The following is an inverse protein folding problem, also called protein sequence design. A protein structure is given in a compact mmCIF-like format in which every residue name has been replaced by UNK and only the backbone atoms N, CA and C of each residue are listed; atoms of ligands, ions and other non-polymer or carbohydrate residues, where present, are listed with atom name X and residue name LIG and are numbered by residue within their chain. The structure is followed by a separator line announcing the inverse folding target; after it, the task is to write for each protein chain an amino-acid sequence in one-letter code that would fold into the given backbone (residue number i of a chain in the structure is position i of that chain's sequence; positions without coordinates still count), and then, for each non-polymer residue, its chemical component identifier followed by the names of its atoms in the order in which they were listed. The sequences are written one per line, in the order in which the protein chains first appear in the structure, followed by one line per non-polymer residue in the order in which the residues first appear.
data_IF_805711874211
#
_entry.id   IF_805711874211
#
_cell.length_a   1.000
_cell.length_b   1.000
_cell.length_c   1.000
_cell.angle_alpha   90.00
_cell.angle_beta   90.00
_cell.angle_gamma   90.00
#
_symmetry.space_group_name_H-M   'P 1'
#
loop_
_entity.id
_entity.type
_entity.pdbx_description
1 polymer ?
#
# COMPACT_ATOMS: atom_id res chain seq x y z
N UNK A 1 20.07 27.90 40.96
CA UNK A 1 19.05 28.39 41.07
C UNK A 1 18.35 28.84 39.93
N UNK A 2 17.29 28.20 39.44
CA UNK A 2 16.22 28.45 39.46
C UNK A 2 15.79 28.63 38.05
N UNK A 3 15.34 27.71 37.24
CA UNK A 3 14.06 28.09 35.53
C UNK A 3 14.45 28.88 34.76
N UNK A 4 14.67 27.07 33.72
CA UNK A 4 13.74 27.36 32.27
C UNK A 4 13.93 25.87 31.84
N UNK A 5 12.83 24.80 32.33
CA UNK A 5 12.33 23.95 32.34
C UNK A 5 11.07 23.80 32.35
N UNK A 6 10.55 24.48 30.90
CA UNK A 6 9.10 24.00 30.80
C UNK A 6 8.72 25.03 29.62
N UNK A 7 8.32 24.42 28.68
CA UNK A 7 7.49 25.41 27.19
C UNK A 7 7.99 24.08 26.24
N UNK A 8 7.22 23.06 26.18
CA UNK A 8 7.95 22.62 24.43
C UNK A 8 7.25 21.19 24.04
N UNK A 9 6.23 21.00 24.82
CA UNK A 9 5.99 19.74 24.76
C UNK A 9 4.61 19.51 24.90
N UNK A 10 3.68 20.44 23.36
CA UNK A 10 2.52 20.25 23.32
C UNK A 10 2.09 20.93 21.87
N UNK A 11 2.37 19.84 20.87
CA UNK A 11 1.90 20.24 19.38
C UNK A 11 1.97 19.14 18.59
N UNK A 12 1.68 17.71 19.21
CA UNK A 12 2.00 16.95 18.36
C UNK A 12 0.95 15.22 18.19
N UNK A 13 -0.33 16.27 18.65
CA UNK A 13 -1.62 15.39 18.77
C UNK A 13 -2.63 16.34 18.05
N UNK A 14 -2.87 15.99 16.69
CA UNK A 14 -4.05 15.90 16.03
C UNK A 14 -3.90 16.25 14.79
N UNK A 15 -3.05 15.10 13.89
CA UNK A 15 -2.66 14.95 12.43
C UNK A 15 -2.94 13.62 11.92
N UNK A 16 -3.40 12.91 12.50
CA UNK A 16 -3.50 11.18 12.64
C UNK A 16 -5.15 11.02 12.52
N UNK A 17 -5.08 9.96 10.95
CA UNK A 17 -6.68 9.86 10.96
C UNK A 17 -7.44 10.52 9.51
N UNK A 18 -6.55 10.70 8.21
CA UNK A 18 -7.34 10.69 7.51
C UNK A 18 -7.22 9.45 6.50
N UNK A 19 -7.91 8.10 6.30
CA UNK A 19 -7.69 7.03 5.94
C UNK A 19 -7.52 7.30 4.34
N UNK A 20 -6.45 7.17 4.00
CA UNK A 20 -6.56 7.20 2.41
C UNK A 20 -5.63 6.07 1.57
N UNK A 21 -6.23 5.70 0.49
CA UNK A 21 -5.75 4.83 0.00
C UNK A 21 -5.36 4.66 -1.63
N UNK A 22 -3.88 4.01 -1.81
CA UNK A 22 -2.98 4.27 -2.66
C UNK A 22 -2.97 2.37 -3.86
N UNK A 23 -2.44 3.05 -4.77
CA UNK A 23 -2.35 1.42 -5.80
C UNK A 23 -0.47 1.20 -5.95
N UNK A 24 0.23 0.52 -5.32
CA UNK A 24 1.20 -0.37 -5.33
C UNK A 24 0.95 -1.32 -5.98
N UNK A 25 1.94 -2.34 -6.33
CA UNK A 25 1.94 -3.39 -6.69
C UNK A 25 1.02 -4.39 -6.69
N UNK A 26 -0.27 -5.07 -7.16
CA UNK A 26 -1.35 -4.82 -6.17
C UNK A 26 -1.95 -4.17 -5.08
N UNK A 27 -2.18 -4.37 -4.12
CA UNK A 27 -2.46 -3.62 -2.83
C UNK A 27 -1.47 -3.16 -1.98
N UNK A 28 -0.16 -3.83 -1.76
CA UNK A 28 0.72 -3.38 -0.96
C UNK A 28 1.15 -1.90 -1.09
N UNK A 29 2.06 -0.87 -0.09
CA UNK A 29 2.06 0.47 -0.24
C UNK A 29 3.63 0.50 0.21
N UNK A 30 4.08 0.66 -1.13
CA UNK A 30 6.01 1.09 -0.79
C UNK A 30 5.93 3.01 0.06
N UNK A 31 4.92 3.67 -0.35
CA UNK A 31 5.19 4.61 -0.05
C UNK A 31 4.74 5.31 1.85
N UNK A 32 6.32 4.53 2.08
CA UNK A 32 6.47 4.84 3.58
C UNK A 32 7.56 6.11 4.10
N UNK A 33 8.34 6.53 3.53
CA UNK A 33 9.14 7.61 3.18
C UNK A 33 9.25 8.21 2.21
N UNK A 34 9.28 9.62 2.80
CA UNK A 34 9.62 10.97 1.85
C UNK A 34 11.00 10.32 1.34
N UNK A 35 11.91 9.98 1.89
CA UNK A 35 13.58 10.05 1.84
C UNK A 35 13.22 9.09 0.56
N UNK A 36 12.82 7.62 0.61
CA UNK A 36 12.81 6.71 -0.21
C UNK A 36 12.54 6.68 -1.40
N UNK A 37 11.64 7.83 -1.31
CA UNK A 37 10.84 7.91 -3.09
C UNK A 37 11.76 8.56 -3.71
N UNK A 38 12.87 9.21 -3.36
CA UNK A 38 14.13 9.79 -3.64
C UNK A 38 14.59 9.01 -5.10
N UNK A 39 15.13 7.51 -4.73
CA UNK A 39 15.48 6.73 -4.68
C UNK A 39 14.64 5.61 -5.51
N UNK A 40 13.31 5.82 -5.95
CA UNK A 40 12.82 4.65 -5.86
C UNK A 40 12.90 3.41 -5.08
N UNK A 41 13.21 3.90 -3.46
CA UNK A 41 12.79 2.81 -2.61
C UNK A 41 14.79 2.03 -2.78
N UNK A 42 15.41 2.19 -3.69
CA UNK A 42 16.68 1.23 -3.98
C UNK A 42 17.42 1.73 -2.52
N UNK A 43 17.89 0.40 -2.07
CA UNK A 43 18.71 0.25 -0.88
C UNK A 43 17.80 0.17 0.44
N UNK A 44 16.63 0.58 0.57
CA UNK A 44 15.63 0.66 1.64
C UNK A 44 16.20 -0.10 3.09
N UNK A 45 16.01 -1.73 2.35
CA UNK A 45 16.64 -2.86 3.81
C UNK A 45 17.97 -2.55 4.48
N UNK A 46 19.44 -1.97 3.72
CA UNK A 46 20.32 -1.46 3.98
C UNK A 46 20.59 0.09 4.14
N UNK A 47 19.46 0.82 4.25
CA UNK A 47 19.39 2.21 4.61
C UNK A 47 19.77 2.36 6.47
N UNK A 48 20.18 3.94 6.68
CA UNK A 48 20.57 3.85 8.12
C UNK A 48 19.87 5.81 7.91
N UNK A 49 19.35 5.84 7.39
CA UNK A 49 19.10 7.35 7.32
C UNK A 49 18.79 8.23 8.15
N UNK A 50 17.70 8.22 8.39
CA UNK A 50 16.47 8.04 9.68
C UNK A 50 15.73 7.34 10.69
N UNK A 51 14.96 7.30 11.21
CA UNK A 51 14.12 6.61 11.88
C UNK A 51 12.96 5.75 10.91
N UNK A 52 12.48 5.84 10.12
CA UNK A 52 11.94 5.66 9.40
C UNK A 52 12.28 4.39 8.48
N UNK A 53 13.54 4.16 8.50
CA UNK A 53 14.40 2.97 8.22
C UNK A 53 13.45 1.75 8.77
N UNK A 54 13.31 1.60 9.98
CA UNK A 54 12.74 0.79 10.75
C UNK A 54 11.55 -0.21 10.31
N UNK A 55 10.75 0.51 8.68
CA UNK A 55 9.60 -0.05 8.09
C UNK A 55 10.36 -1.45 7.24
N UNK A 56 11.45 -1.04 6.71
CA UNK A 56 12.26 -1.58 5.96
C UNK A 56 12.81 -2.66 5.96
N UNK A 57 13.95 -2.32 7.31
CA UNK A 57 14.19 -3.21 8.27
C UNK A 57 14.65 -2.52 9.58
N UNK A 58 14.25 -3.17 10.62
CA UNK A 58 14.59 -2.44 11.93
C UNK A 58 15.74 -3.16 12.40
N UNK A 59 16.87 -3.65 11.83
CA UNK A 59 17.95 -3.69 12.16
C UNK A 59 18.51 -2.10 12.08
N UNK A 60 18.44 -1.29 11.26
CA UNK A 60 18.59 0.08 10.73
C UNK A 60 18.59 1.01 11.93
N UNK A 61 17.57 0.70 13.14
CA UNK A 61 17.60 1.32 14.04
C UNK A 61 18.89 1.53 14.90
N UNK A 62 19.48 0.80 14.75
CA UNK A 62 20.49 0.19 16.03
C UNK A 62 22.35 1.15 15.18
N UNK A 63 21.54 1.81 13.94
CA UNK A 63 22.69 2.29 13.46
C UNK A 63 22.75 4.28 13.56
N UNK A 64 21.42 4.42 14.01
CA UNK A 64 21.01 5.51 14.23
C UNK A 64 21.60 6.22 15.59
N UNK A 65 22.71 7.53 15.56
CA UNK A 65 23.03 7.95 16.76
C UNK A 65 22.41 9.46 17.73
N UNK A 66 21.35 8.98 17.22
CA UNK A 66 20.51 10.32 18.51
C UNK A 66 18.62 10.00 18.23
N UNK A 67 18.14 10.20 19.78
CA UNK A 67 16.54 10.13 19.08
C UNK A 67 16.27 10.73 17.79
N UNK A 68 15.39 10.28 17.64
CA UNK A 68 14.68 10.97 16.23
C UNK A 68 12.76 10.91 15.97
N UNK A 69 12.30 11.32 15.16
CA UNK A 69 11.23 11.78 14.74
C UNK A 69 11.19 12.01 13.90
N UNK A 70 10.32 11.33 12.57
CA UNK A 70 10.38 11.04 11.24
C UNK A 70 8.95 11.68 10.75
N UNK A 71 8.42 11.81 10.22
CA UNK A 71 6.68 12.16 9.49
C UNK A 71 7.35 12.44 8.34
N UNK A 72 5.99 11.03 7.55
CA UNK A 72 5.78 11.66 5.88
C UNK A 72 4.84 11.41 5.69
N UNK A 73 4.48 12.40 4.00
CA UNK A 73 3.01 12.92 4.14
C UNK A 73 3.58 12.89 2.34
N UNK A 74 2.39 11.93 2.00
CA UNK A 74 2.73 11.47 0.39
C UNK A 74 1.27 11.98 -0.62
N UNK A 75 1.22 12.62 -1.54
CA UNK A 75 0.06 12.70 -2.07
C UNK A 75 0.10 11.92 -3.73
N UNK A 76 -0.73 10.95 -3.56
CA UNK A 76 -0.69 9.96 -5.04
C UNK A 76 -1.63 10.11 -5.80
N UNK A 77 -1.05 10.43 -7.21
CA UNK A 77 -2.23 10.73 -8.25
C UNK A 77 -2.53 9.77 -8.54
N UNK A 78 -3.62 9.01 -8.93
CA UNK A 78 -3.66 7.89 -9.61
C UNK A 78 -4.62 8.02 -10.54
N UNK A 79 -4.34 7.42 -11.91
CA UNK A 79 -5.70 7.55 -13.37
C UNK A 79 -5.38 5.99 -13.58
N UNK A 80 -7.02 5.40 -13.69
CA UNK A 80 -7.25 4.18 -14.29
C UNK A 80 -8.12 4.68 -15.17
N UNK A 81 -8.22 5.12 -16.28
CA UNK A 81 -8.83 5.59 -17.36
C UNK A 81 -9.13 3.88 -18.19
N UNK A 82 -10.87 3.25 -17.80
CA UNK A 82 -11.26 2.79 -18.76
C UNK A 82 -11.68 3.59 -20.15
N UNK A 83 -11.81 2.04 -20.79
CA UNK A 83 -12.12 2.42 -22.08
C UNK A 83 -13.01 0.88 -22.55
N UNK A 84 -14.04 1.04 -22.77
CA UNK A 84 -15.16 -0.13 -22.85
C UNK A 84 -14.69 -0.80 -24.40
N UNK A 85 -14.84 -1.92 -25.09
CA UNK A 85 -14.81 -2.72 -26.14
C UNK A 85 -15.80 -3.75 -26.13
N UNK A 86 -17.27 -4.02 -25.59
CA UNK A 86 -18.58 -4.28 -25.60
C UNK A 86 -18.63 -5.14 -24.39
N UNK A 87 -18.39 -4.51 -23.59
CA UNK A 87 -19.30 -4.77 -22.34
C UNK A 87 -20.82 -5.40 -22.10
N UNK A 88 -21.05 -6.73 -21.78
CA UNK A 88 -22.39 -6.93 -21.70
C UNK A 88 -23.16 -7.05 -19.96
N UNK A 89 -24.36 -6.27 -20.00
CA UNK A 89 -25.19 -6.26 -18.65
C UNK A 89 -25.66 -7.75 -18.65
N UNK A 90 -26.26 -7.98 -17.73
CA UNK A 90 -27.10 -9.40 -16.93
C UNK A 90 -28.38 -8.76 -17.68
N UNK A 91 -28.77 -9.85 -18.67
CA UNK A 91 -29.89 -10.20 -19.08
C UNK A 91 -29.46 -9.03 -20.43
N UNK A 92 -28.38 -9.21 -20.85
CA UNK A 92 -28.20 -8.37 -22.27
C UNK A 92 -29.04 -9.01 -23.23
N UNK A 93 -30.24 -7.89 -24.31
CA UNK A 93 -30.83 -8.13 -24.95
C UNK A 93 -32.17 -8.71 -24.42
N UNK A 94 -32.66 -8.27 -23.60
CA UNK A 94 -34.10 -8.20 -22.57
C UNK A 94 -34.55 -6.55 -22.86
N UNK A 95 -33.39 -5.69 -23.18
CA UNK A 95 -33.23 -4.11 -23.28
C UNK A 95 -34.08 -3.53 -21.55
N UNK A 96 -33.97 -4.03 -20.62
CA UNK A 96 -34.36 -3.12 -19.74
C UNK A 96 -33.10 -2.42 -18.77
N UNK A 97 -32.67 -2.60 -18.85
CA UNK A 97 -31.07 -1.73 -17.84
C UNK A 97 -30.18 -1.09 -18.84
N UNK A 98 -30.84 0.32 -18.18
CA UNK A 98 -29.29 1.19 -18.90
C UNK A 98 -27.88 0.89 -19.33
N UNK A 99 -27.31 1.22 -20.20
CA UNK A 99 -26.25 0.82 -20.65
C UNK A 99 -24.92 1.08 -19.88
N UNK A 100 -25.11 2.88 -19.01
CA UNK A 100 -24.03 3.18 -18.39
C UNK A 100 -22.67 3.64 -18.89
N UNK A 101 -22.08 4.21 -18.47
CA UNK A 101 -20.93 5.32 -18.82
C UNK A 101 -20.01 3.33 -19.40
N UNK A 102 -19.25 4.12 -20.48
CA UNK A 102 -18.14 3.15 -21.30
C UNK A 102 -16.78 3.85 -21.42
N UNK A 103 -17.12 4.84 -20.50
CA UNK A 103 -15.75 5.33 -20.57
C UNK A 103 -15.57 6.41 -18.98
N UNK A 104 -14.22 5.62 -18.15
CA UNK A 104 -14.53 6.23 -16.64
C UNK A 104 -12.89 6.55 -16.83
N UNK A 105 -12.91 7.17 -15.67
CA UNK A 105 -11.49 7.14 -14.73
C UNK A 105 -12.19 6.96 -13.19
N UNK A 106 -11.46 5.31 -12.70
CA UNK A 106 -11.69 4.92 -11.52
C UNK A 106 -10.47 5.09 -10.23
N UNK A 107 -9.29 6.45 -10.85
CA UNK A 107 -8.28 6.71 -9.83
C UNK A 107 -9.00 7.90 -8.98
N UNK A 108 -8.04 8.55 -8.31
CA UNK A 108 -8.38 9.90 -7.61
C UNK A 108 -7.07 10.36 -6.80
N UNK A 109 -6.78 11.22 -6.17
CA UNK A 109 -5.85 11.84 -5.29
C UNK A 109 -5.76 11.19 -3.85
N UNK A 110 -5.06 10.45 -3.44
CA UNK A 110 -4.82 9.79 -2.57
C UNK A 110 -3.69 10.54 -1.37
N UNK A 111 -4.16 11.25 -0.35
CA UNK A 111 -2.82 11.30 0.79
C UNK A 111 -2.93 10.11 1.66
N UNK A 112 -1.66 10.10 1.85
CA UNK A 112 -0.64 9.18 3.09
C UNK A 112 0.05 9.62 3.49
N UNK A 113 -0.02 9.27 5.09
CA UNK A 113 0.95 9.33 6.39
C UNK A 113 1.41 8.58 7.10
N UNK A 114 2.73 8.57 7.27
CA UNK A 114 3.47 8.28 8.16
C UNK A 114 4.40 8.75 9.13
N UNK A 115 4.18 7.83 10.35
CA UNK A 115 4.86 8.60 11.40
C UNK A 115 6.09 7.27 12.11
N UNK A 116 7.54 8.27 12.24
CA UNK A 116 8.33 7.08 12.95
C UNK A 116 9.50 8.09 14.28
N UNK A 117 9.22 6.72 15.44
CA UNK A 117 10.04 7.64 16.51
C UNK A 117 11.65 6.15 16.56
N UNK A 118 12.46 6.63 16.58
CA UNK A 118 13.56 5.79 16.93
C UNK A 118 14.53 6.55 18.17
N UNK A 119 14.69 5.41 19.20
CA UNK A 119 15.52 5.87 20.38
C UNK A 119 16.69 5.06 20.88
N UNK A 120 17.65 5.50 19.99
CA UNK A 120 19.37 4.98 20.64
C UNK A 120 19.10 4.89 22.26
N UNK A 121 18.75 3.46 23.35
CA UNK A 121 18.73 3.08 24.35
C UNK A 121 20.42 3.95 24.91
N UNK A 122 21.37 2.92 24.31
CA UNK A 122 22.73 3.29 24.23
C UNK A 122 23.63 2.69 23.49
N UNK A 123 24.96 2.56 22.64
CA UNK A 123 25.55 2.10 21.90
C UNK A 123 25.24 1.12 21.42
N UNK A 124 24.44 0.25 22.10
CA UNK A 124 24.42 -1.39 20.90
C UNK A 124 22.71 -1.50 21.26
N UNK A 125 22.00 -0.65 21.99
CA UNK A 125 20.20 -0.74 21.98
C UNK A 125 19.37 0.21 21.29
N UNK A 126 18.86 -0.08 20.48
CA UNK A 126 17.77 0.75 20.24
C UNK A 126 16.59 0.80 19.94
N UNK A 127 15.03 1.78 20.39
CA UNK A 127 14.30 1.11 20.37
C UNK A 127 13.35 2.11 19.27
N UNK A 128 12.03 1.66 18.61
CA UNK A 128 12.16 2.25 17.36
C UNK A 128 10.18 2.13 17.65
N UNK A 129 9.60 2.86 17.15
CA UNK A 129 7.83 3.20 17.02
C UNK A 129 7.35 3.92 15.79
N UNK A 130 6.63 2.76 15.16
CA UNK A 130 5.77 3.04 14.06
C UNK A 130 4.60 2.82 13.82
N UNK A 131 3.92 4.30 13.19
CA UNK A 131 2.66 4.24 12.61
C UNK A 131 2.68 4.44 11.21
N UNK A 132 2.02 3.58 9.99
CA UNK A 132 1.84 3.50 9.24
C UNK A 132 0.69 2.85 8.39
N UNK A 133 0.83 2.99 6.97
CA UNK A 133 -0.50 2.26 6.20
C UNK A 133 0.68 1.37 5.10
N UNK A 134 0.90 -0.41 5.28
CA UNK A 134 1.50 -1.48 4.38
C UNK A 134 0.49 -1.47 3.42
N UNK A 135 -0.69 -1.72 3.44
CA UNK A 135 -1.99 -2.09 2.68
C UNK A 135 -2.90 -1.21 2.38
N UNK A 136 -3.16 -0.98 1.44
CA UNK A 136 -4.45 -0.19 0.34
C UNK A 136 -4.87 -0.29 -1.23
N UNK A 137 -5.87 0.02 -1.02
CA UNK A 137 -6.59 0.33 -2.40
C UNK A 137 -7.66 0.70 -2.25
N UNK A 138 -7.66 1.89 -3.37
CA UNK A 138 -9.27 2.46 -3.91
C UNK A 138 -9.25 2.58 -5.29
N UNK A 139 -10.87 1.69 -5.86
CA UNK A 139 -10.90 2.20 -7.49
C UNK A 139 -12.36 2.78 -6.87
N UNK A 140 -12.91 3.71 -7.56
CA UNK A 140 -14.36 4.02 -7.50
C UNK A 140 -14.65 4.92 -8.68
N UNK A 141 -15.76 4.01 -9.62
CA UNK A 141 -15.93 4.22 -10.78
C UNK A 141 -17.49 5.08 -10.47
N UNK A 142 -17.66 5.96 -11.80
CA UNK A 142 -18.66 6.32 -11.96
C UNK A 142 -20.28 5.64 -11.39
N UNK A 143 -21.18 6.01 -11.46
CA UNK A 143 -22.62 5.15 -11.03
C UNK A 143 -23.37 5.80 -11.90
N UNK A 144 -24.30 5.80 -12.76
CA UNK A 144 -24.02 4.25 -13.46
C UNK A 144 -22.65 3.55 -14.63
N UNK A 145 -22.06 3.12 -14.59
CA UNK A 145 -20.87 2.75 -15.88
C UNK A 145 -21.03 1.01 -16.09
N UNK A 146 -21.07 0.79 -17.30
CA UNK A 146 -20.83 -0.73 -18.02
C UNK A 146 -20.39 -1.77 -17.11
N UNK A 147 -19.28 -1.90 -16.50
CA UNK A 147 -19.14 -2.59 -15.25
C UNK A 147 -19.18 -2.74 -14.01
N UNK A 148 -20.20 -2.21 -13.27
CA UNK A 148 -20.89 -1.84 -12.13
C UNK A 148 -21.32 -2.80 -11.50
N UNK A 149 -21.89 -4.08 -12.08
CA UNK A 149 -22.25 -5.49 -11.57
C UNK A 149 -20.83 -6.48 -11.08
N UNK A 150 -19.86 -5.78 -11.57
CA UNK A 150 -18.29 -6.67 -11.41
C UNK A 150 -17.72 -5.47 -9.98
N UNK A 151 -17.93 -4.26 -9.95
CA UNK A 151 -17.33 -3.74 -8.80
C UNK A 151 -18.07 -1.58 -9.51
N UNK A 152 -18.23 -1.15 -8.30
CA UNK A 152 -18.45 0.08 -8.10
C UNK A 152 -17.17 0.75 -7.36
N UNK A 153 -17.20 0.84 -6.27
CA UNK A 153 -16.49 0.91 -5.65
C UNK A 153 -16.02 -0.22 -4.64
N UNK A 154 -14.31 -0.26 -4.34
CA UNK A 154 -13.50 -1.11 -3.68
C UNK A 154 -12.31 -0.10 -3.07
N UNK A 155 -12.82 -0.47 -1.46
CA UNK A 155 -11.64 0.54 -0.65
C UNK A 155 -11.20 -0.30 0.16
N UNK A 156 -9.95 -0.52 0.46
CA UNK A 156 -8.97 -0.97 1.38
C UNK A 156 -8.34 -0.34 2.03
N UNK A 157 -7.98 -0.46 3.67
CA UNK A 157 -7.70 0.68 4.39
C UNK A 157 -6.72 0.17 5.51
N UNK A 158 -5.62 0.34 6.01
CA UNK A 158 -5.05 -0.51 6.83
C UNK A 158 -4.32 0.66 7.70
N UNK A 159 -4.26 0.43 8.98
CA UNK A 159 -2.78 0.99 9.80
C UNK A 159 -2.27 0.36 10.36
N UNK A 160 -0.82 0.19 10.81
CA UNK A 160 -0.30 -0.48 11.43
C UNK A 160 0.59 -0.31 12.16
N UNK A 161 0.61 -0.74 13.51
CA UNK A 161 1.27 0.13 14.59
C UNK A 161 2.64 -1.12 15.12
N UNK A 162 3.62 -0.52 14.81
CA UNK A 162 5.24 -1.26 14.86
C UNK A 162 6.22 -0.90 16.19
N UNK A 163 5.65 -1.13 17.02
CA UNK A 163 7.20 -1.49 18.10
C UNK A 163 8.03 -2.30 17.58
N UNK A 164 9.57 -1.96 17.86
CA UNK A 164 10.75 -2.73 17.30
C UNK A 164 11.65 -2.37 17.58
N UNK A 165 12.53 -3.57 18.29
CA UNK A 165 14.03 -3.25 19.02
C UNK A 165 15.07 -3.65 17.81
N UNK A 166 16.17 -3.09 18.13
CA UNK A 166 17.25 -3.34 17.57
C UNK A 166 18.62 -3.33 17.86
N UNK A 167 19.40 -4.27 17.71
CA UNK A 167 20.84 -4.95 18.38
C UNK A 167 22.04 -3.96 17.64
N UNK A 168 23.10 -3.70 18.05
CA UNK A 168 24.02 -3.57 17.61
C UNK A 168 25.31 -4.66 18.09
N UNK A 169 25.60 -5.74 17.12
CA UNK A 169 26.26 -7.26 17.71
C UNK A 169 27.43 -6.24 17.99
N UNK A 170 28.08 -6.20 16.56
CA UNK A 170 29.41 -5.64 16.51
C UNK A 170 29.35 -4.33 15.98
N UNK A 171 30.66 -3.83 15.20
CA UNK A 171 30.60 -2.97 14.01
C UNK A 171 30.40 -3.14 12.99
N UNK A 172 30.31 -4.35 13.09
CA UNK A 172 29.53 -5.43 11.30
C UNK A 172 28.77 -5.72 11.12
N UNK A 173 27.58 -5.74 12.34
CA UNK A 173 26.39 -6.91 11.99
C UNK A 173 25.53 -5.76 13.29
N UNK A 174 24.37 -5.62 12.74
CA UNK A 174 23.09 -5.09 13.44
C UNK A 174 22.03 -5.87 13.67
N UNK A 175 20.73 -6.46 14.37
CA UNK A 175 19.93 -7.45 14.26
C UNK A 175 18.73 -6.40 14.68
N UNK A 176 17.26 -6.83 13.86
CA UNK A 176 16.38 -6.05 14.72
C UNK A 176 15.00 -6.75 13.97
N UNK A 177 14.07 -6.49 15.54
CA UNK A 177 13.35 -7.21 14.91
C UNK A 177 11.53 -6.20 16.17
N UNK A 178 10.69 -6.68 15.37
CA UNK A 178 9.43 -5.51 15.73
C UNK A 178 8.28 -6.42 15.24
N UNK A 179 7.13 -6.11 16.36
CA UNK A 179 5.71 -6.80 16.25
C UNK A 179 4.88 -5.53 15.47
N UNK A 180 4.04 -6.45 14.56
CA UNK A 180 2.98 -5.37 14.22
C UNK A 180 1.61 -5.78 14.36
N UNK A 181 0.72 -4.80 14.83
CA UNK A 181 -0.27 -5.20 14.93
C UNK A 181 -1.29 -3.50 14.10
N UNK A 182 -2.04 -4.56 13.19
CA UNK A 182 -2.68 -3.97 11.79
C UNK A 182 -4.00 -4.31 12.04
N UNK A 183 -4.94 -3.17 11.85
CA UNK A 183 -6.30 -2.85 11.64
C UNK A 183 -6.48 -3.02 10.01
N UNK A 184 -7.47 -3.80 9.55
CA UNK A 184 -7.82 -3.54 8.37
C UNK A 184 -9.54 -3.29 8.32
N UNK A 185 -9.43 -2.62 7.41
CA UNK A 185 -11.18 -2.05 6.79
C UNK A 185 -11.45 -2.26 5.61
N UNK A 186 -12.57 -3.22 5.06
CA UNK A 186 -12.97 -2.88 3.52
C UNK A 186 -14.27 -2.68 2.96
N UNK A 187 -14.56 -1.26 1.98
CA UNK A 187 -15.51 -1.03 1.65
C UNK A 187 -15.81 -1.68 -0.07
N UNK A 188 -16.69 -2.51 0.08
CA UNK A 188 -16.77 -2.96 -1.85
C UNK A 188 -18.44 -2.59 -2.15
N UNK A 189 -18.50 -2.30 -3.06
CA UNK A 189 -19.94 -1.47 -3.70
C UNK A 189 -20.14 -2.46 -5.18
N UNK A 190 -21.15 -2.47 -5.52
CA UNK A 190 -21.72 -3.04 -6.63
C UNK A 190 -22.74 -3.80 -7.07
N UNK A 191 -23.41 -3.24 -8.39
CA UNK A 191 -24.77 -3.92 -8.78
C UNK A 191 -25.18 -4.98 -8.14
N UNK A 192 -26.43 -4.89 -7.97
CA UNK A 192 -27.06 -6.84 -8.30
C UNK A 192 -28.57 -6.39 -8.61
N UNK A 193 -28.79 -7.49 -9.25
CA UNK A 193 -30.15 -7.46 -9.64
C UNK A 193 -30.98 -8.09 -9.13
N UNK A 194 -32.60 -7.39 -8.72
CA UNK A 194 -33.11 -7.69 -7.43
C UNK A 194 -34.98 -8.39 -7.79
N UNK A 195 -34.40 -8.50 -9.41
CA UNK A 195 -35.48 -9.04 -10.00
C UNK A 195 -35.60 -8.66 -11.84
N UNK A 196 -36.41 -9.48 -12.31
CA UNK A 196 -36.05 -8.75 -14.05
C UNK A 196 -36.08 -6.77 -14.21
N UNK A 197 -35.12 -6.33 -14.88
CA UNK A 197 -35.03 -5.14 -15.22
C UNK A 197 -34.89 -4.34 -14.01
N UNK A 198 -34.98 -4.97 -12.64
CA UNK A 198 -34.87 -4.16 -10.98
C UNK A 198 -33.90 -4.44 -10.55
N UNK A 199 -32.68 -3.36 -10.28
CA UNK A 199 -31.32 -3.02 -9.84
C UNK A 199 -31.16 -2.31 -8.67
N UNK A 200 -30.33 -2.87 -7.85
CA UNK A 200 -30.22 -2.35 -6.91
C UNK A 200 -28.85 -2.55 -6.40
N UNK A 201 -28.24 -2.30 -5.35
CA UNK A 201 -26.72 -1.82 -4.54
C UNK A 201 -26.55 -2.43 -3.53
N UNK A 202 -25.10 -3.50 -3.71
CA UNK A 202 -24.95 -4.23 -2.67
C UNK A 202 -23.72 -3.18 -1.79
N UNK A 203 -23.54 -3.34 -0.86
CA UNK A 203 -22.38 -2.77 -0.51
C UNK A 203 -22.07 -3.73 1.35
N UNK A 204 -20.87 -4.32 0.69
CA UNK A 204 -20.18 -4.98 1.77
C UNK A 204 -18.83 -3.54 2.61
N UNK A 205 -18.92 -4.16 4.15
CA UNK A 205 -18.19 -3.32 4.90
C UNK A 205 -18.11 -4.16 5.95
N UNK A 206 -16.75 -4.30 6.43
CA UNK A 206 -15.95 -5.19 7.39
C UNK A 206 -14.68 -4.73 7.92
N UNK A 207 -14.10 -5.25 8.99
CA UNK A 207 -13.07 -4.57 9.28
C UNK A 207 -12.92 -6.05 10.56
N UNK A 208 -11.40 -6.02 10.43
CA UNK A 208 -10.66 -6.92 11.70
C UNK A 208 -8.95 -6.37 11.91
N UNK A 209 -8.71 -7.28 12.97
CA UNK A 209 -7.02 -6.50 13.69
C UNK A 209 -6.52 -8.00 13.49
N UNK A 210 -5.48 -7.77 13.88
CA UNK A 210 -4.23 -9.18 13.38
C UNK A 210 -2.88 -8.00 14.15
N UNK A 211 -1.81 -9.80 14.08
CA UNK A 211 -0.72 -9.52 14.22
C UNK A 211 -0.34 -10.45 13.57
N UNK A 212 1.37 -9.61 13.59
CA UNK A 212 2.68 -9.98 12.62
C UNK A 212 3.67 -9.95 13.01
N UNK A 213 4.96 -10.10 12.17
CA UNK A 213 6.17 -9.41 13.10
C UNK A 213 6.91 -8.97 12.02
N UNK A 214 8.20 -8.28 12.11
CA UNK A 214 9.17 -8.18 11.14
C UNK A 214 10.47 -8.41 11.73
N UNK A 215 11.44 -9.01 10.77
CA UNK A 215 12.61 -9.01 11.47
C UNK A 215 13.64 -8.09 10.15
N UNK A 216 15.40 -8.34 10.97
CA UNK A 216 16.26 -7.96 9.84
C UNK A 216 17.53 -7.76 10.68
N UNK A 217 18.51 -8.01 9.00
CA UNK A 217 20.09 -7.84 9.44
C UNK A 217 20.75 -6.92 8.88
N UNK A 218 21.37 -6.13 9.02
CA UNK A 218 22.23 -5.46 8.50
C UNK A 218 24.01 -5.08 8.62
N UNK A 219 24.74 -6.02 7.96
CA UNK A 219 26.13 -6.36 7.73
C UNK A 219 26.80 -4.51 7.51
N UNK A 220 27.78 -4.28 8.14
CA UNK A 220 28.17 -2.89 7.38
C UNK A 220 29.86 -3.24 7.60
N UNK A 221 30.30 -3.31 6.06
CA UNK A 221 32.01 -3.96 5.59
C UNK A 221 32.30 -2.96 5.89
N UNK A 222 33.90 -3.03 6.44
CA UNK A 222 35.11 -1.96 6.20
C UNK A 222 35.24 -0.72 5.22
N UNK A 223 34.47 -1.74 3.81
CA UNK A 223 34.82 -0.53 2.98
C UNK A 223 33.27 0.63 3.15
N UNK A 224 32.88 0.56 3.96
CA UNK A 224 31.72 1.26 4.36
C UNK A 224 29.95 0.67 3.70
N UNK A 225 30.61 -0.25 2.17
CA UNK A 225 29.36 -1.22 2.19
C UNK A 225 28.14 -1.85 3.19
N UNK A 226 26.86 -1.29 2.67
CA UNK A 226 25.95 -1.70 3.73
C UNK A 226 25.36 -3.04 2.61
N UNK A 227 25.04 -4.38 3.67
CA UNK A 227 24.23 -5.16 3.11
C UNK A 227 23.29 -5.39 3.87
N UNK A 228 21.96 -4.94 4.11
CA UNK A 228 20.68 -5.55 4.79
C UNK A 228 19.90 -7.17 3.94
N UNK A 229 19.49 -7.49 4.71
CA UNK A 229 18.21 -8.57 4.62
C UNK A 229 17.11 -8.11 5.26
N UNK A 230 15.90 -8.33 4.66
CA UNK A 230 14.85 -8.17 6.12
C UNK A 230 13.66 -9.10 5.48
N UNK A 231 12.66 -9.38 6.51
CA UNK A 231 11.46 -10.37 6.38
C UNK A 231 10.33 -9.37 7.27
N UNK A 232 8.70 -9.57 6.44
CA UNK A 232 7.85 -9.17 7.12
C UNK A 232 7.22 -10.28 7.26
N UNK A 233 6.21 -10.92 8.20
CA UNK A 233 5.34 -11.65 8.19
C UNK A 233 4.41 -11.64 7.27
N UNK A 234 3.71 -12.64 7.21
CA UNK A 234 1.87 -12.76 6.42
C UNK A 234 1.04 -11.94 7.60
N UNK A 235 0.31 -11.76 7.00
CA UNK A 235 -1.26 -11.41 8.13
C UNK A 235 -2.75 -11.56 7.81
N UNK A 236 -2.75 -13.00 8.85
CA UNK A 236 -4.21 -13.47 7.82
C UNK A 236 -5.36 -12.67 8.66
N UNK A 237 -5.99 -11.79 7.85
CA UNK A 237 -7.46 -11.42 8.41
C UNK A 237 -8.81 -12.07 7.94
N UNK A 238 -9.81 -11.76 9.16
CA UNK A 238 -11.29 -12.16 9.44
C UNK A 238 -11.97 -11.57 9.28
N UNK A 239 -12.21 -10.29 8.45
CA UNK A 239 -12.98 -9.66 8.58
C UNK A 239 -14.74 -9.29 8.27
N UNK A 240 -15.14 -9.20 9.56
CA UNK A 240 -16.08 -9.43 10.02
C UNK A 240 -17.05 -7.78 9.96
N UNK A 241 -18.49 -7.98 9.51
CA UNK A 241 -19.13 -6.55 9.16
C UNK A 241 -20.79 -7.08 8.48
N UNK A 242 -21.08 -6.36 8.19
CA UNK A 242 -22.43 -6.65 7.23
C UNK A 242 -22.43 -6.47 5.80
N UNK A 243 -22.96 -6.36 4.87
CA UNK A 243 -23.47 -6.38 3.69
C UNK A 243 -25.13 -5.88 3.91
N UNK A 244 -24.93 -4.69 3.41
CA UNK A 244 -26.60 -4.04 3.26
C UNK A 244 -26.76 -3.98 1.56
N UNK A 245 -27.78 -4.77 1.13
CA UNK A 245 -28.07 -4.60 -0.06
C UNK A 245 -29.37 -3.33 -0.40
N UNK A 246 -29.98 -2.56 -1.23
CA UNK A 246 -31.13 -1.47 -1.19
C UNK A 246 -31.10 -1.82 -2.27
N UNK A 247 -32.49 -1.27 -2.70
CA UNK A 247 -32.85 -0.36 -4.08
C UNK A 247 -32.22 0.99 -4.94
N UNK A 248 -31.98 1.42 -6.13
CA UNK A 248 -31.37 2.55 -6.27
C UNK A 248 -31.95 4.07 -5.14
N UNK A 249 -33.29 3.62 -4.77
CA UNK A 249 -33.56 4.77 -3.96
C UNK A 249 -33.24 4.89 -2.57
N UNK A 250 -32.29 3.87 -2.14
CA UNK A 250 -32.04 3.64 -0.66
C UNK A 250 -32.86 2.64 0.14
N UNK A 251 -34.06 1.78 -0.65
CA UNK A 251 -35.02 1.18 0.71
C UNK A 251 -33.98 0.05 0.58
N UNK A 252 -33.98 -0.26 1.83
CA UNK A 252 -33.11 -1.70 2.31
C UNK A 252 -33.95 -2.90 1.85
N UNK A 253 -33.21 -4.06 1.80
CA UNK A 253 -33.53 -5.32 1.08
C UNK A 253 -32.94 -5.81 2.04
N UNK A 254 -33.97 -6.32 3.28
CA UNK A 254 -33.20 -7.17 4.10
C UNK A 254 -33.09 -8.32 4.03
N UNK A 255 -34.09 -9.61 3.12
CA UNK A 255 -33.84 -10.91 2.94
C UNK A 255 -32.07 -10.96 2.22
N UNK A 256 -31.99 -10.00 1.61
CA UNK A 256 -30.57 -9.64 0.85
C UNK A 256 -29.33 -9.28 1.68
N UNK A 257 -29.64 -8.83 2.74
CA UNK A 257 -28.72 -8.33 3.72
C UNK A 257 -28.70 -9.10 4.65
N UNK A 258 -27.03 -8.57 5.40
CA UNK A 258 -26.89 -9.35 6.82
C UNK A 258 -25.87 -9.49 6.83
N UNK A 259 -25.13 -10.03 8.54
CA UNK A 259 -24.05 -10.12 8.42
C UNK A 259 -23.15 -10.75 7.74
N UNK A 260 -21.60 -10.64 7.30
CA UNK A 260 -20.64 -11.17 6.24
C UNK A 260 -19.47 -11.56 7.16
N UNK A 261 -18.82 -11.92 6.69
CA UNK A 261 -17.36 -12.97 6.98
C UNK A 261 -16.43 -12.65 5.46
N UNK A 262 -15.09 -11.97 5.40
CA UNK A 262 -13.86 -12.16 5.02
C UNK A 262 -12.91 -12.62 5.16
N UNK A 263 -12.67 -13.89 4.72
CA UNK A 263 -11.48 -14.28 4.97
C UNK A 263 -10.14 -13.64 3.92
N UNK A 264 -9.43 -13.46 4.68
CA UNK A 264 -7.47 -12.71 3.65
C UNK A 264 -6.66 -12.97 4.25
N UNK A 265 -5.20 -13.29 3.49
CA UNK A 265 -4.24 -13.19 4.00
C UNK A 265 -3.59 -12.28 3.27
N UNK A 266 -3.06 -11.09 3.90
CA UNK A 266 -1.61 -10.22 3.34
C UNK A 266 -0.41 -10.81 3.02
N UNK A 267 -0.14 -10.99 2.26
CA UNK A 267 1.14 -11.69 1.39
C UNK A 267 2.83 -11.18 2.79
N UNK A 268 3.34 -11.87 2.95
CA UNK A 268 4.76 -12.17 3.53
C UNK A 268 5.51 -11.27 2.74
N UNK A 269 6.93 -10.87 2.94
CA UNK A 269 7.67 -10.18 1.77
C UNK A 269 9.47 -10.84 2.34
N UNK A 270 10.25 -10.82 1.64
CA UNK A 270 11.83 -10.58 1.80
C UNK A 270 12.15 -9.63 0.96
N UNK A 271 13.32 -8.88 1.43
CA UNK A 271 14.30 -7.65 0.71
C UNK A 271 15.61 -8.06 0.87
N UNK A 272 16.56 -7.86 0.04
CA UNK A 272 17.76 -7.73 -0.35
C UNK A 272 18.55 -6.41 -0.43
N UNK A 273 19.07 -5.98 0.09
CA UNK A 273 19.43 -4.46 -0.14
C UNK A 273 21.28 -4.42 -0.27
N UNK A 274 21.28 -3.34 -0.65
CA UNK A 274 22.82 -2.79 -0.76
C UNK A 274 22.89 -1.04 -0.84
N UNK A 275 23.81 -0.67 -0.14
CA UNK A 275 24.18 0.47 -0.10
C UNK A 275 25.77 0.78 -0.06
N UNK A 276 26.07 1.20 -1.49
CA UNK A 276 28.03 1.12 -1.60
C UNK A 276 28.14 2.65 -1.69
N UNK A 277 28.92 3.41 -0.76
CA UNK A 277 29.86 4.30 -0.80
C UNK A 277 30.75 4.32 -2.08
N UNK A 278 31.04 5.36 -3.17
CA UNK A 278 31.48 5.01 -4.21
C UNK A 278 32.29 6.24 -3.91
N UNK A 279 32.43 7.27 -3.21
CA UNK A 279 33.18 8.15 -2.73
C UNK A 279 32.70 9.29 -1.20
N UNK A 280 33.21 10.34 -1.07
CA UNK A 280 32.29 10.88 0.21
C UNK A 280 31.40 11.31 -0.23
N UNK A 281 31.14 11.40 -1.30
CA UNK A 281 30.00 12.06 -2.00
C UNK A 281 28.61 11.71 -3.36
N UNK A 282 29.28 10.25 -3.59
CA UNK A 282 28.31 9.56 -4.50
C UNK A 282 28.14 7.99 -3.56
N UNK A 283 26.75 7.85 -3.05
CA UNK A 283 26.31 6.39 -2.87
C UNK A 283 25.04 5.83 -3.92
N UNK A 284 26.09 4.67 -4.53
CA UNK A 284 25.00 3.79 -5.18
C UNK A 284 24.53 2.73 -4.44
N UNK A 285 22.99 2.54 -4.74
CA UNK A 285 22.07 1.78 -3.82
C UNK A 285 21.68 0.94 -5.03
N UNK A 286 21.13 -0.21 -4.21
CA UNK A 286 20.49 -1.46 -4.62
C UNK A 286 19.42 -2.70 -3.91
N UNK A 287 18.48 -2.40 -4.37
CA UNK A 287 17.42 -3.36 -4.11
C UNK A 287 16.76 -4.70 -4.91
N UNK A 288 16.08 -5.95 -4.39
CA UNK A 288 15.75 -6.77 -4.70
C UNK A 288 14.70 -6.83 -3.86
N UNK A 289 13.46 -7.19 -3.71
CA UNK A 289 12.84 -7.36 -2.84
C UNK A 289 11.39 -8.94 -3.62
N UNK A 290 11.24 -9.28 -2.73
CA UNK A 290 10.07 -10.50 -2.86
C UNK A 290 9.07 -10.49 -2.34
N UNK A 291 7.53 -10.55 -2.61
CA UNK A 291 6.75 -10.42 -2.24
C UNK A 291 5.22 -12.18 -2.70
N UNK A 292 5.39 -12.55 -1.48
CA UNK A 292 4.19 -13.61 -1.75
C UNK A 292 2.74 -13.70 -1.99
N UNK A 293 2.39 -12.97 -3.14
CA UNK A 293 1.21 -12.62 -3.39
C UNK A 293 0.51 -13.53 -3.58
N UNK A 294 1.01 -15.04 -3.76
CA UNK A 294 0.10 -16.45 -4.13
C UNK A 294 -1.09 -16.89 -2.65
N UNK A 295 -0.61 -16.16 -1.75
CA UNK A 295 -1.46 -16.10 -0.54
C UNK A 295 -2.93 -15.64 -0.88
N UNK A 296 -3.02 -14.70 -1.84
CA UNK A 296 -4.51 -14.30 -1.81
C UNK A 296 -4.72 -14.80 -3.18
N UNK A 297 -5.55 -15.87 -2.76
CA UNK A 297 -6.06 -16.79 -3.65
C UNK A 297 -7.62 -16.28 -4.07
N UNK A 298 -8.65 -17.13 -3.50
CA UNK A 298 -10.06 -16.69 -4.15
C UNK A 298 -10.92 -16.05 -2.30
N UNK A 299 -11.36 -15.18 -2.36
CA UNK A 299 -11.85 -14.83 -1.26
C UNK A 299 -13.27 -14.92 -1.50
N UNK A 300 -13.94 -15.44 -0.76
CA UNK A 300 -15.37 -15.65 -0.56
C UNK A 300 -15.68 -14.30 0.47
N UNK A 301 -16.85 -13.18 0.05
CA UNK A 301 -17.85 -13.03 0.87
C UNK A 301 -19.00 -14.21 1.47
N UNK A 302 -19.00 -14.28 2.94
CA UNK A 302 -19.63 -15.07 3.63
C UNK A 302 -20.56 -14.87 4.58
N UNK A 303 -21.95 -14.99 4.36
CA UNK A 303 -22.99 -14.32 5.37
C UNK A 303 -23.00 -15.35 7.00
N UNK A 304 -22.64 -14.85 7.53
CA UNK A 304 -22.24 -15.69 9.17
C UNK A 304 -23.29 -16.61 8.99
N UNK A 305 -24.57 -15.95 9.35
CA UNK A 305 -25.36 -16.83 9.70
C UNK A 305 -26.24 -17.52 9.13
N UNK A 306 -26.24 -18.24 7.47
CA UNK A 306 -26.24 -19.13 6.69
C UNK A 306 -24.92 -19.92 6.49
N UNK A 307 -23.94 -19.60 6.65
CA UNK A 307 -22.51 -20.05 6.33
C UNK A 307 -22.75 -20.56 4.45
N UNK A 308 -23.68 -19.49 3.32
CA UNK A 308 -23.80 -19.60 2.44
C UNK A 308 -22.84 -18.17 1.83
N UNK A 309 -22.37 -18.36 0.75
CA UNK A 309 -21.17 -17.40 0.04
C UNK A 309 -22.61 -16.30 -0.81
N UNK A 310 -21.99 -15.32 -0.33
CA UNK A 310 -22.66 -13.73 -1.12
C UNK A 310 -21.94 -13.50 -2.38
N UNK A 311 -20.81 -13.83 -2.02
CA UNK A 311 -20.02 -13.46 -3.40
C UNK A 311 -18.54 -13.73 -3.32
N UNK A 312 -17.70 -13.34 -4.45
CA UNK A 312 -16.78 -14.50 -4.60
C UNK A 312 -15.57 -14.13 -5.14
N UNK A 313 -14.57 -13.27 -4.95
CA UNK A 313 -13.60 -12.66 -5.79
C UNK A 313 -12.54 -13.56 -5.99
N UNK A 314 -12.36 -13.68 -7.18
CA UNK A 314 -11.20 -14.50 -7.72
C UNK A 314 -9.80 -14.29 -7.91
N UNK A 315 -9.19 -13.79 -7.30
CA UNK A 315 -7.78 -13.31 -7.25
C UNK A 315 -6.76 -14.11 -8.08
N UNK A 316 -6.37 -14.67 -7.63
CA UNK A 316 -5.07 -16.05 -8.31
C UNK A 316 -4.19 -15.00 -8.32
N UNK A 317 -3.52 -14.77 -7.07
CA UNK A 317 -2.75 -13.65 -7.48
C UNK A 317 -1.30 -14.54 -8.04
N UNK A 318 -0.20 -14.31 -8.70
CA UNK A 318 1.00 -14.67 -8.33
C UNK A 318 2.41 -13.88 -7.65
N UNK A 319 3.28 -14.36 -7.10
CA UNK A 319 4.38 -14.21 -6.71
C UNK A 319 4.99 -12.83 -7.08
N UNK A 320 5.59 -11.90 -6.83
CA UNK A 320 6.35 -10.98 -7.86
C UNK A 320 7.71 -10.53 -7.17
N UNK A 321 8.19 -9.94 -8.07
CA UNK A 321 9.45 -9.60 -7.56
C UNK A 321 9.99 -7.98 -7.96
N UNK A 322 10.47 -7.34 -7.59
CA UNK A 322 10.74 -5.89 -7.81
C UNK A 322 11.87 -5.85 -7.77
N UNK A 323 12.78 -4.86 -8.65
CA UNK A 323 14.17 -4.24 -8.57
C UNK A 323 14.30 -3.34 -8.87
N UNK A 324 15.33 -2.58 -8.14
CA UNK A 324 15.44 -0.95 -8.06
C UNK A 324 17.02 -0.64 -7.89
N UNK A 325 17.59 0.49 -8.12
CA UNK A 325 18.68 0.92 -8.31
C UNK A 325 18.49 2.64 -8.27
N UNK A 326 19.35 3.20 -7.54
CA UNK A 326 19.14 4.72 -7.01
C UNK A 326 20.56 5.20 -6.78
N UNK A 327 20.86 6.53 -6.75
CA UNK A 327 22.20 7.38 -6.40
C UNK A 327 21.38 8.38 -5.42
N UNK A 328 22.60 8.30 -4.71
CA UNK A 328 22.49 10.01 -3.77
C UNK A 328 23.70 10.54 -3.45
N UNK A 329 23.93 11.71 -4.44
CA UNK A 329 24.45 12.91 -4.42
C UNK A 329 24.47 13.36 -3.24
N UNK A 330 25.23 13.59 -2.02
CA UNK A 330 26.04 14.52 -1.41
C UNK A 330 26.68 15.44 -2.10
N UNK A 331 25.62 17.21 -1.98
CA UNK A 331 26.49 18.07 -2.60
C UNK A 331 27.42 19.10 -1.80
N UNK A 332 27.06 18.90 -0.52
CA UNK A 332 27.82 19.53 0.85
C UNK A 332 26.76 18.95 1.75
N UNK A 333 26.88 19.37 2.93
CA UNK A 333 26.40 19.10 4.45
C UNK A 333 25.11 19.54 4.29
N UNK A 334 24.21 20.25 3.82
CA UNK A 334 23.12 20.66 3.89
C UNK A 334 22.20 19.92 2.93
N UNK A 335 22.84 19.56 1.57
CA UNK A 335 21.93 19.62 0.08
C UNK A 335 22.58 17.78 -0.12
N UNK A 336 21.82 17.00 -0.44
CA UNK A 336 21.54 15.83 -1.60
C UNK A 336 20.27 15.67 -2.28
N UNK A 337 21.36 15.04 -3.41
CA UNK A 337 20.21 14.78 -4.47
C UNK A 337 20.13 13.51 -4.86
N UNK A 338 18.90 12.96 -5.02
CA UNK A 338 18.54 11.80 -5.26
C UNK A 338 18.03 11.36 -7.02
N UNK A 339 18.05 9.89 -7.47
CA UNK A 339 17.61 9.34 -8.55
C UNK A 339 17.14 8.07 -8.34
N UNK A 340 16.69 7.85 -9.05
CA UNK A 340 16.14 6.12 -8.89
C UNK A 340 15.17 5.81 -10.13
N UNK A 341 15.32 4.31 -10.46
CA UNK A 341 14.77 3.38 -11.27
C UNK A 341 14.33 2.58 -10.57
N UNK A 342 12.73 1.73 -11.03
CA UNK A 342 12.62 0.51 -10.57
C UNK A 342 11.81 -0.82 -11.46
N UNK A 343 11.79 -1.98 -11.58
CA UNK A 343 11.42 -1.92 -12.12
C UNK A 343 10.24 -3.23 -10.70
N UNK A 344 9.24 -3.37 -11.05
CA UNK A 344 7.98 -3.44 -10.30
C UNK A 344 7.07 -4.76 -10.42
N UNK A 345 7.07 -5.95 -10.29
CA UNK A 345 5.91 -6.41 -11.33
C UNK A 345 4.58 -6.62 -10.46
N UNK A 346 3.32 -6.42 -11.33
CA UNK A 346 1.87 -6.66 -10.87
C UNK A 346 1.51 -8.26 -9.86
N UNK A 347 1.45 -8.52 -9.25
CA UNK A 347 0.59 -9.63 -9.17
C UNK A 347 -0.71 -10.23 -9.52
N UNK A 348 -1.53 -9.56 -10.23
CA UNK A 348 -2.44 -9.66 -11.78
C UNK A 348 -2.16 -10.67 -12.40
N UNK A 349 -2.71 -11.32 -12.39
CA UNK A 349 -2.70 -12.08 -13.91
C UNK A 349 -3.47 -12.03 -14.76
N UNK A 350 -3.56 -11.48 -16.32
CA UNK A 350 -4.66 -11.27 -17.03
C UNK A 350 -5.87 -11.51 -17.37
N UNK A 351 -6.14 -13.39 -16.98
CA UNK A 351 -7.15 -14.23 -17.33
C UNK A 351 -7.82 -14.18 -15.59
N UNK A 352 -7.57 -13.19 -14.83
CA UNK A 352 -8.16 -12.94 -13.74
C UNK A 352 -8.19 -11.82 -12.82
N UNK A 353 -7.85 -10.61 -13.69
CA UNK A 353 -7.99 -9.14 -13.69
C UNK A 353 -9.52 -9.03 -13.32
N UNK A 354 -9.86 -8.12 -12.63
CA UNK A 354 -11.14 -7.15 -12.29
C UNK A 354 -11.08 -6.15 -12.51
N UNK A 355 -11.87 -5.18 -12.55
CA UNK A 355 -12.36 -3.90 -12.50
C UNK A 355 -12.44 -3.36 -11.22
N UNK A 356 -11.99 -4.04 -10.18
CA UNK A 356 -11.60 -3.66 -8.43
C UNK A 356 -9.91 -3.22 -8.28
N UNK A 357 -8.86 -4.30 -9.64
CA UNK A 357 -7.75 -4.30 -8.71
C UNK A 357 -7.20 -4.57 -10.55
N UNK A 358 -7.07 -3.21 -11.45
CA UNK A 358 -7.08 -3.58 -13.01
C UNK A 358 -5.41 -3.06 -13.37
N UNK A 359 -4.09 -4.01 -13.03
CA UNK A 359 -3.07 -3.47 -12.27
C UNK A 359 -2.30 -3.97 -13.06
N UNK A 360 -0.94 -3.51 -13.62
CA UNK A 360 0.13 -4.17 -14.70
C UNK A 360 1.39 -4.05 -14.12
N UNK A 361 2.40 -4.91 -14.30
CA UNK A 361 3.64 -4.36 -14.41
C UNK A 361 3.72 -2.88 -14.69
N UNK A 362 4.69 -2.69 -13.75
CA UNK A 362 5.68 -0.97 -13.66
C UNK A 362 6.60 -1.00 -13.86
N UNK A 363 7.32 0.12 -14.43
CA UNK A 363 8.33 1.18 -14.31
C UNK A 363 8.54 2.10 -13.05
N UNK A 364 9.49 2.27 -12.47
CA UNK A 364 9.06 3.95 -11.62
C UNK A 364 10.37 4.60 -11.78
N UNK A 365 10.76 5.81 -12.03
CA UNK A 365 11.39 7.56 -12.43
C UNK A 365 10.89 7.92 -11.66
N UNK A 366 12.32 8.29 -10.79
CA UNK A 366 11.81 8.78 -9.01
C UNK A 366 13.16 9.80 -9.09
N UNK A 367 12.86 11.26 -8.71
CA UNK A 367 14.16 12.49 -8.15
C UNK A 367 13.75 12.59 -6.98
N UNK A 368 14.71 12.94 -6.24
CA UNK A 368 14.68 13.77 -4.45
C UNK A 368 15.84 14.80 -4.15
N UNK A 369 15.35 15.61 -3.34
CA UNK A 369 16.17 16.30 -1.99
C UNK A 369 16.21 16.02 -0.90
N UNK A 370 17.24 16.38 -0.29
CA UNK A 370 17.32 16.09 1.02
C UNK A 370 17.75 17.92 1.50
N UNK A 371 17.36 18.30 1.98
CA UNK A 371 17.92 19.43 3.14
C UNK A 371 17.52 19.74 4.32
N UNK A 372 19.37 20.49 4.97
CA UNK A 372 19.20 20.45 6.00
C UNK A 372 19.77 21.58 6.69
N UNK A 373 18.57 22.49 7.32
CA UNK A 373 18.55 23.81 7.10
C UNK A 373 19.27 23.67 8.69
N UNK A 374 19.13 22.99 9.56
CA UNK A 374 20.18 22.92 10.97
C UNK A 374 20.98 21.23 10.81
N UNK A 375 21.87 21.60 12.29
CA UNK A 375 21.88 19.72 12.18
C UNK A 375 20.79 18.97 13.06
N UNK A 376 20.03 19.34 13.47
CA UNK A 376 18.88 18.68 13.57
C UNK A 376 17.38 18.32 12.72
N UNK A 377 17.06 18.96 11.95
CA UNK A 377 16.40 18.87 11.16
C UNK A 377 16.49 18.70 10.13
N UNK A 378 16.28 17.95 9.54
CA UNK A 378 16.06 17.04 7.54
C UNK A 378 14.88 17.37 7.10
N UNK A 379 14.63 17.90 6.05
CA UNK A 379 13.68 17.82 5.13
C UNK A 379 14.10 17.13 3.72
N UNK A 380 13.00 16.47 3.58
CA UNK A 380 13.08 15.37 2.65
C UNK A 380 11.96 16.11 0.98
N UNK A 381 11.91 16.28 0.44
CA UNK A 381 10.97 16.41 -0.67
C UNK A 381 11.69 15.24 -2.15
N UNK A 382 10.43 14.67 -3.04
CA UNK A 382 10.71 13.48 -3.58
C UNK A 382 9.46 13.60 -4.70
N UNK A 383 9.95 13.42 -5.88
CA UNK A 383 8.56 12.99 -6.55
C UNK A 383 8.59 11.36 -7.58
N UNK A 384 7.76 10.92 -7.79
CA UNK A 384 8.05 9.81 -8.72
C UNK A 384 6.72 9.48 -9.73
N UNK A 385 7.29 9.27 -11.03
CA UNK A 385 6.40 9.01 -11.83
C UNK A 385 6.25 6.85 -12.13
N UNK A 386 5.40 6.77 -12.04
CA UNK A 386 4.90 5.13 -12.48
C UNK A 386 4.44 4.96 -14.18
N UNK A 387 5.35 4.15 -14.45
CA UNK A 387 4.85 4.20 -16.21
C UNK A 387 4.10 2.85 -15.61
N UNK A 388 2.81 2.71 -16.09
CA UNK A 388 2.26 1.34 -16.08
C UNK A 388 2.02 0.66 -17.43
N UNK A 389 1.92 -0.82 -17.54
CA UNK A 389 2.10 -1.25 -18.68
C UNK A 389 0.52 -1.36 -19.11
N UNK A 390 -0.36 -1.23 -20.12
CA UNK A 390 -1.14 -1.10 -20.94
C UNK A 390 -1.98 -2.47 -20.52
N UNK A 391 -3.37 -2.21 -19.97
CA UNK A 391 -4.04 -3.39 -19.29
C UNK A 391 -5.48 -3.43 -20.24
N UNK A 392 -5.76 -5.33 -20.41
CA UNK A 392 -6.95 -5.32 -20.67
C UNK A 392 -7.62 -6.20 -19.60
N UNK A 393 -8.75 -6.13 -19.80
CA UNK A 393 -9.97 -6.73 -19.13
C UNK A 393 -10.75 -7.55 -20.08
N UNK A 394 -11.10 -9.16 -20.26
CA UNK A 394 -11.92 -9.47 -20.55
C UNK A 394 -12.98 -10.92 -19.49
N UNK A 395 -13.29 -10.00 -18.43
CA UNK A 395 -14.32 -10.98 -17.38
C UNK A 395 -15.63 -10.89 -17.54
N UNK A 396 -15.88 -12.53 -17.37
CA UNK A 396 -17.56 -12.75 -17.34
C UNK A 396 -17.57 -13.00 -15.80
N UNK A 397 -18.88 -12.43 -15.25
CA UNK A 397 -18.70 -13.00 -13.73
C UNK A 397 -20.12 -13.03 -13.68
N UNK A 398 -21.13 -13.85 -13.20
CA UNK A 398 -22.10 -14.26 -12.83
C UNK A 398 -22.64 -13.86 -11.23
N UNK A 399 -23.46 -13.39 -10.71
CA UNK A 399 -24.54 -13.06 -9.74
C UNK A 399 -24.39 -14.50 -8.80
N UNK A 400 -23.67 -14.49 -8.03
CA UNK A 400 -23.93 -15.79 -7.25
C UNK A 400 -25.39 -16.37 -6.57
N UNK A 401 -25.27 -17.42 -6.94
CA UNK A 401 -27.04 -17.96 -6.82
C UNK A 401 -27.89 -17.89 -7.74
N UNK A 402 -27.72 -17.07 -8.78
CA UNK A 402 -28.76 -16.61 -10.21
C UNK A 402 -28.26 -17.17 -11.64
N UNK A 403 -29.23 -17.39 -12.38
CA UNK A 403 -28.62 -18.43 -13.58
C UNK A 403 -28.06 -17.45 -13.92
N UNK A 404 -27.00 -18.07 -15.14
CA UNK A 404 -26.19 -17.90 -15.73
C UNK A 404 -26.72 -16.77 -16.61
N UNK A 405 -27.91 -16.03 -17.16
CA UNK A 405 -28.18 -15.24 -18.01
C UNK A 405 -28.27 -14.02 -16.58
N UNK A 406 -27.94 -14.35 -15.59
CA UNK A 406 -27.58 -13.43 -14.44
C UNK A 406 -26.04 -12.59 -14.53
N UNK A 407 -25.39 -12.90 -15.57
CA UNK A 407 -23.87 -12.61 -15.59
C UNK A 407 -23.97 -11.60 -16.30
N UNK A 408 -22.81 -10.99 -16.35
CA UNK A 408 -21.82 -9.77 -16.88
C UNK A 408 -20.49 -9.95 -17.10
N UNK A 409 -20.47 -9.37 -18.34
CA UNK A 409 -19.03 -9.35 -19.18
C UNK A 409 -18.66 -7.77 -19.06
N UNK A 410 -17.49 -7.59 -18.98
CA UNK A 410 -16.48 -6.36 -18.91
C UNK A 410 -15.39 -6.61 -19.28
N UNK A 411 -15.49 -5.62 -20.94
CA UNK A 411 -14.65 -6.26 -22.21
C UNK A 411 -13.80 -4.79 -22.52
N UNK A 412 -12.52 -4.26 -22.07
CA UNK A 412 -12.32 -3.45 -22.27
C UNK A 412 -10.46 -3.06 -22.02
N UNK A 413 -9.82 -1.72 -22.03
CA UNK A 413 -8.46 -1.58 -22.09
C UNK A 413 -8.53 -0.66 -20.77
N UNK A 414 -7.25 -0.85 -19.75
CA UNK A 414 -7.20 0.21 -18.70
C UNK A 414 -6.08 1.10 -19.51
N UNK A 415 -5.74 2.07 -19.20
CA UNK A 415 -4.73 3.21 -18.95
C UNK A 415 -4.65 3.79 -17.76
N UNK A 416 -3.84 3.31 -17.38
CA UNK A 416 -3.18 3.46 -15.84
C UNK A 416 -2.05 4.17 -15.84
N UNK A 417 -1.52 5.24 -14.92
CA UNK A 417 -0.19 6.21 -14.93
C UNK A 417 -0.61 6.30 -13.30
N UNK A 418 0.96 6.75 -12.87
CA UNK A 418 0.44 7.01 -10.96
C UNK A 418 1.51 8.03 -10.83
N UNK A 419 1.49 9.30 -10.27
CA UNK A 419 2.07 10.76 -10.16
C UNK A 419 2.33 10.52 -8.14
N UNK A 420 3.63 10.35 -7.79
CA UNK A 420 3.26 10.23 -6.65
C UNK A 420 4.55 11.80 -6.04
N UNK A 421 3.81 12.73 -5.25
CA UNK A 421 4.72 13.80 -4.73
C UNK A 421 4.54 13.33 -3.06
N UNK A 422 5.68 13.71 -2.48
CA UNK A 422 6.29 13.52 -1.20
C UNK A 422 7.64 13.97 -0.53
N UNK A 423 6.93 14.30 0.56
CA UNK A 423 7.52 15.54 1.77
C UNK A 423 7.63 14.92 3.07
N UNK A 424 8.61 14.86 3.68
CA UNK A 424 9.01 13.90 4.79
C UNK A 424 9.92 15.19 5.67
N UNK A 425 9.78 15.08 7.18
CA UNK A 425 10.48 16.24 7.92
C UNK A 425 11.28 15.48 8.97
N UNK A 426 12.63 15.23 9.42
CA UNK A 426 12.90 14.66 10.17
C UNK A 426 13.75 15.47 11.50
N UNK A 427 13.25 15.19 12.91
CA UNK A 427 13.87 16.24 13.73
C UNK A 427 14.78 14.92 14.70
N UNK A 428 15.91 15.94 14.57
CA UNK A 428 17.18 14.65 15.61
C UNK A 428 17.13 15.34 17.31
N UNK A 429 16.71 15.05 18.02
CA UNK A 429 17.36 15.38 19.63
C UNK A 429 18.81 15.50 19.99
N UNK A 430 19.46 16.05 20.20
CA UNK A 430 20.07 15.96 21.00
C UNK A 430 20.57 15.86 22.67
#
# INVERSE_FOLDING_TARGET
MNRYFASGALMLGAALCVPSLTHAAGFSLLEQTGSGIGYSYAGAAASADDASVMFFNPAGLALLNSPQVSVAAHGIDLETKFRDKGSTLPLAGLGALPAGSTRDDAGDIIPLANAYFAWPLNDHVAFGFAVNTPFGLKTEYDDPWVGRFQGIKSELTTINANPALAVKLSDTVSLGFGADYQHAHAELTNAVLLGPATEGRARVDVSDETWGWNAGAIFTLPSATRIGVSYRSQMAFSLTGDTNVSTLTGLPIAAASGPTKIGITFPDSANLSVAQPLNDALELRADASWMNWSKVGTVFATNTTTGTPRDVLQFGFKDTARLALGLDYKRNEQWSFRAGTAWDQSPVKDDVRTVRLPDNDRWWLSVGTRWRPTQNLMLDAAYAHLFVRDTTIALNRAQLGAPASFSSTVTGDYDNSVNIVSLQATWAFR
#
